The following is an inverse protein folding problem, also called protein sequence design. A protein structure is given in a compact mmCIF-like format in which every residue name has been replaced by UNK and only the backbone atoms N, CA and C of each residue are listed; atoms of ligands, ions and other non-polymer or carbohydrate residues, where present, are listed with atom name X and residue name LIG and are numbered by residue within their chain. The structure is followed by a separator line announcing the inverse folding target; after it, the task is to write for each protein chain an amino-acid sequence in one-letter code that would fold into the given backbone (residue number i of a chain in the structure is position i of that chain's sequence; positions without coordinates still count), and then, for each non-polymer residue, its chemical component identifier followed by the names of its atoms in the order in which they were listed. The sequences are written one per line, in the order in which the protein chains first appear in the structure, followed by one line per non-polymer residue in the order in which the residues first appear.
data_IF_586272390581
#
_entry.id   IF_586272390581
#
_cell.length_a   1.000
_cell.length_b   1.000
_cell.length_c   1.000
_cell.angle_alpha   90.00
_cell.angle_beta   90.00
_cell.angle_gamma   90.00
#
_symmetry.space_group_name_H-M   'P 1'
#
loop_
_entity.id
_entity.type
_entity.pdbx_description
1 polymer ?
#
# COMPACT_ATOMS: atom_id res chain seq x y z
N UNK A 1 39.26 25.92 1.93
CA UNK A 1 38.16 24.81 1.81
C UNK A 1 37.69 23.51 1.96
N UNK A 2 37.44 23.12 3.04
CA UNK A 2 37.67 21.52 3.25
C UNK A 2 36.86 21.15 2.53
N UNK A 3 37.37 19.88 1.12
CA UNK A 3 36.94 19.21 0.53
C UNK A 3 35.65 18.30 1.08
N UNK A 4 35.88 17.87 2.26
CA UNK A 4 34.75 17.59 2.52
C UNK A 4 33.16 18.26 3.06
N UNK A 5 33.72 19.16 3.17
CA UNK A 5 32.01 20.33 3.21
C UNK A 5 31.52 20.74 1.80
N UNK A 6 32.91 20.93 0.89
CA UNK A 6 32.28 21.08 -0.53
C UNK A 6 31.68 19.83 -1.23
N UNK A 7 32.16 18.36 -0.87
CA UNK A 7 31.16 17.24 -0.98
C UNK A 7 29.85 17.34 -0.98
N UNK A 8 29.58 17.73 0.76
CA UNK A 8 28.89 17.36 1.41
C UNK A 8 27.87 18.46 1.19
N UNK A 9 28.00 20.13 0.14
CA UNK A 9 27.24 21.05 -0.47
C UNK A 9 26.43 19.92 -1.72
N UNK A 10 27.47 19.90 -2.48
CA UNK A 10 27.51 19.38 -3.87
C UNK A 10 26.27 17.99 -3.68
N UNK A 11 26.27 16.71 -2.74
CA UNK A 11 25.53 16.01 -2.37
C UNK A 11 24.05 16.20 -2.35
N UNK A 12 23.64 17.37 -1.73
CA UNK A 12 22.95 17.95 -1.46
C UNK A 12 21.78 18.84 -2.30
N UNK A 13 22.41 19.84 -3.04
CA UNK A 13 22.31 20.12 -4.57
C UNK A 13 22.24 19.16 -5.42
N UNK A 14 22.50 18.04 -5.57
CA UNK A 14 22.47 16.47 -6.90
C UNK A 14 21.55 16.05 -6.20
N UNK A 15 20.49 15.89 -4.51
CA UNK A 15 19.22 15.47 -4.81
C UNK A 15 18.29 16.48 -4.55
N UNK A 16 18.66 17.39 -4.20
CA UNK A 16 17.24 18.41 -4.85
C UNK A 16 17.19 18.59 -6.34
N UNK A 17 17.94 18.62 -6.83
CA UNK A 17 17.93 18.28 -8.45
C UNK A 17 17.38 17.11 -9.20
N UNK A 18 17.90 15.62 -8.36
CA UNK A 18 16.99 14.64 -8.82
C UNK A 18 15.93 14.67 -7.78
N UNK A 19 15.63 15.18 -6.66
CA UNK A 19 13.79 15.46 -6.45
C UNK A 19 13.35 16.24 -7.10
N UNK A 20 13.94 17.54 -7.94
CA UNK A 20 12.94 18.04 -9.30
C UNK A 20 12.95 17.59 -10.29
N UNK A 21 14.00 16.90 -11.12
CA UNK A 21 13.92 16.66 -12.57
C UNK A 21 14.49 15.10 -12.67
N UNK A 22 14.56 14.46 -11.23
CA UNK A 22 14.76 12.59 -11.28
C UNK A 22 13.01 12.06 -11.14
N UNK A 23 13.29 10.45 -11.45
CA UNK A 23 12.33 9.52 -11.09
C UNK A 23 12.25 9.56 -9.45
N UNK A 24 11.09 9.71 -8.65
CA UNK A 24 10.80 10.10 -7.46
C UNK A 24 10.49 8.78 -7.01
N UNK A 25 10.38 7.98 -7.82
CA UNK A 25 10.00 6.24 -7.68
C UNK A 25 11.36 5.67 -7.11
N UNK A 26 10.88 4.35 -5.86
CA UNK A 26 11.89 3.35 -5.52
C UNK A 26 13.11 2.83 -6.42
N UNK A 27 12.00 2.62 -7.63
CA UNK A 27 12.96 1.95 -8.72
C UNK A 27 13.15 2.63 -9.87
N UNK A 28 13.61 2.61 -11.33
CA UNK A 28 13.42 3.29 -12.40
C UNK A 28 11.89 2.65 -13.51
N UNK A 29 12.02 4.02 -14.22
CA UNK A 29 10.38 2.87 -14.75
C UNK A 29 10.67 1.69 -16.16
N UNK A 30 9.76 1.13 -15.83
CA UNK A 30 10.01 -0.45 -16.55
C UNK A 30 10.41 -1.27 -15.45
N UNK A 31 11.39 -1.00 -14.53
CA UNK A 31 11.04 -1.96 -13.39
C UNK A 31 10.13 -2.33 -12.73
N UNK A 32 9.78 -4.02 -12.74
CA UNK A 32 9.22 -4.12 -12.03
C UNK A 32 8.48 -4.17 -10.73
N UNK A 33 8.62 -3.27 -10.02
CA UNK A 33 8.43 -2.75 -8.94
C UNK A 33 8.04 -0.91 -9.27
N UNK A 34 8.23 -0.49 -10.48
CA UNK A 34 7.82 0.28 -10.77
C UNK A 34 6.32 0.71 -10.80
N UNK A 35 5.75 1.32 -10.58
CA UNK A 35 4.21 1.63 -11.03
C UNK A 35 4.43 2.34 -12.67
N UNK A 36 5.25 2.72 -12.78
CA UNK A 36 5.32 3.94 -14.15
C UNK A 36 6.39 2.41 -15.16
N UNK A 37 5.81 1.99 -16.70
CA UNK A 37 6.16 1.24 -17.53
C UNK A 37 7.33 2.27 -18.39
N UNK A 38 8.07 1.71 -18.85
CA UNK A 38 9.40 2.55 -19.81
C UNK A 38 8.65 3.19 -20.91
N UNK A 39 9.25 4.13 -21.36
CA UNK A 39 8.46 4.89 -22.18
C UNK A 39 8.57 4.23 -23.91
N UNK A 40 9.37 3.24 -24.24
CA UNK A 40 8.99 2.50 -25.31
C UNK A 40 7.70 1.07 -24.68
N UNK A 41 7.62 0.42 -23.75
CA UNK A 41 6.37 -0.12 -23.75
C UNK A 41 5.42 0.57 -23.63
N UNK A 42 5.02 2.06 -23.46
CA UNK A 42 4.01 3.22 -23.22
C UNK A 42 4.00 3.16 -24.64
N UNK A 43 5.09 3.48 -25.64
CA UNK A 43 4.45 3.88 -27.14
C UNK A 43 4.29 2.50 -27.77
N UNK A 44 4.98 1.48 -27.55
CA UNK A 44 4.26 0.34 -27.96
C UNK A 44 2.78 -0.05 -27.60
N UNK A 45 2.39 0.19 -26.62
CA UNK A 45 0.98 -0.02 -26.29
C UNK A 45 -0.20 1.09 -26.81
N UNK A 46 0.44 2.50 -26.71
CA UNK A 46 -0.59 3.20 -27.52
C UNK A 46 -0.59 2.71 -28.56
N UNK A 47 0.13 2.48 -29.53
CA UNK A 47 0.32 1.74 -30.99
C UNK A 47 -0.38 1.01 -31.47
N UNK A 48 -0.36 -0.25 -30.04
CA UNK A 48 -1.14 -1.48 -30.62
C UNK A 48 -2.63 -1.38 -29.81
N UNK A 49 -3.33 -0.69 -29.52
CA UNK A 49 -4.23 -0.16 -28.69
C UNK A 49 -5.40 -0.22 -29.43
N UNK A 50 -5.80 -1.85 -29.10
CA UNK A 50 -7.41 -1.68 -30.14
C UNK A 50 -8.22 -2.44 -29.42
N UNK A 51 -8.43 -1.35 -28.31
CA UNK A 51 -9.84 -1.47 -27.25
C UNK A 51 -10.15 -0.02 -26.93
N UNK A 52 -11.34 0.52 -26.56
CA UNK A 52 -10.97 1.41 -26.12
C UNK A 52 -11.33 1.63 -24.37
N UNK A 53 -9.90 1.54 -23.51
CA UNK A 53 -9.22 1.79 -22.10
C UNK A 53 -10.54 2.13 -21.39
N UNK A 54 -11.73 2.92 -21.50
CA UNK A 54 -12.95 3.14 -20.80
C UNK A 54 -13.68 1.65 -20.89
N UNK A 55 -13.85 0.89 -21.42
CA UNK A 55 -13.95 -0.57 -21.51
C UNK A 55 -13.73 -1.56 -21.52
N UNK A 56 -13.39 -2.08 -20.39
CA UNK A 56 -12.64 -2.89 -20.31
C UNK A 56 -13.62 -4.38 -20.58
N UNK A 57 -13.57 -4.97 -21.46
CA UNK A 57 -14.19 -6.17 -22.19
C UNK A 57 -14.50 -7.27 -20.71
N UNK A 58 -15.40 -7.65 -20.85
CA UNK A 58 -15.76 -8.96 -19.49
C UNK A 58 -15.28 -8.55 -18.39
N UNK A 59 -14.69 -7.12 -18.06
CA UNK A 59 -14.48 -6.49 -16.48
C UNK A 59 -15.89 -5.51 -16.09
N UNK A 60 -16.62 -6.05 -15.21
CA UNK A 60 -17.47 -5.05 -14.55
C UNK A 60 -16.79 -4.33 -13.50
N UNK A 61 -16.23 -2.97 -13.41
CA UNK A 61 -15.28 -2.19 -12.74
C UNK A 61 -16.56 -2.10 -11.21
N UNK A 62 -17.69 -1.78 -11.53
CA UNK A 62 -18.51 -1.30 -10.90
C UNK A 62 -17.62 -0.14 -9.23
N UNK A 63 -17.69 0.26 -10.16
CA UNK A 63 -16.96 1.65 -9.60
C UNK A 63 -17.95 2.60 -8.77
N UNK A 64 -19.31 2.96 -8.74
CA UNK A 64 -20.31 2.79 -7.90
C UNK A 64 -20.17 2.54 -6.65
N UNK A 65 -20.38 0.78 -6.68
CA UNK A 65 -19.97 0.03 -5.51
C UNK A 65 -18.36 0.40 -4.55
N UNK A 66 -17.51 0.51 -5.53
CA UNK A 66 -16.28 0.86 -5.01
C UNK A 66 -16.09 1.57 -3.91
N UNK A 67 -16.74 3.17 -4.29
CA UNK A 67 -16.56 4.07 -3.79
C UNK A 67 -17.72 4.21 -2.78
N UNK A 68 -18.57 3.70 -2.44
CA UNK A 68 -19.54 3.16 -1.52
C UNK A 68 -18.92 2.46 -0.69
N UNK A 69 -17.99 1.25 -0.97
CA UNK A 69 -17.44 0.65 0.15
C UNK A 69 -16.51 0.61 0.74
N UNK A 70 -15.65 2.39 0.44
CA UNK A 70 -14.42 3.09 0.61
C UNK A 70 -15.15 4.18 1.64
N UNK A 71 -16.37 4.49 1.34
CA UNK A 71 -17.06 5.44 2.24
C UNK A 71 -17.34 4.59 3.98
N UNK A 72 -17.63 3.14 3.69
CA UNK A 72 -17.94 1.95 5.05
C UNK A 72 -16.55 2.20 5.44
N UNK A 73 -15.53 1.86 5.12
CA UNK A 73 -13.97 1.43 5.10
C UNK A 73 -13.57 2.33 5.68
N UNK A 74 -13.99 3.93 5.54
CA UNK A 74 -13.35 5.22 6.18
C UNK A 74 -13.98 5.31 7.77
N UNK A 75 -15.08 4.80 7.69
CA UNK A 75 -15.98 4.48 9.00
C UNK A 75 -15.01 3.79 9.89
N UNK A 76 -14.38 2.66 9.52
CA UNK A 76 -13.78 1.82 10.72
C UNK A 76 -11.96 2.55 10.94
N UNK A 77 -11.94 3.35 10.04
CA UNK A 77 -10.40 4.21 10.49
C UNK A 77 -10.53 4.83 11.72
N UNK A 78 -11.46 5.77 12.53
CA UNK A 78 -11.16 5.89 13.85
C UNK A 78 -10.82 5.00 14.64
N UNK A 79 -10.92 3.42 14.79
CA UNK A 79 -11.00 2.70 15.27
C UNK A 79 -9.74 1.94 15.28
N UNK A 80 -8.85 2.60 13.96
CA UNK A 80 -7.48 1.77 13.97
C UNK A 80 -6.51 1.53 15.35
N UNK A 81 -5.97 0.64 15.41
CA UNK A 81 -5.13 0.36 16.53
C UNK A 81 -3.47 0.44 16.36
N UNK A 82 -4.09 1.07 15.07
CA UNK A 82 -1.99 0.75 14.69
C UNK A 82 -1.31 2.22 14.39
N UNK A 83 0.01 2.35 15.00
CA UNK A 83 0.58 3.30 14.75
C UNK A 83 2.21 3.26 13.72
N UNK A 84 2.78 4.51 13.46
CA UNK A 84 3.73 4.52 12.63
C UNK A 84 4.79 3.48 12.99
N UNK A 85 5.19 3.63 13.72
CA UNK A 85 6.14 2.77 15.03
C UNK A 85 5.71 1.43 15.65
N UNK A 86 6.46 0.42 16.00
CA UNK A 86 6.18 -0.89 16.51
C UNK A 86 5.52 -0.06 17.72
N UNK A 87 4.60 -0.77 18.46
CA UNK A 87 4.13 -1.07 19.47
C UNK A 87 4.17 -2.39 20.55
N UNK A 88 4.70 -2.11 22.14
CA UNK A 88 4.92 -4.12 22.33
C UNK A 88 3.63 -4.91 22.41
N UNK A 89 2.29 -4.50 22.29
CA UNK A 89 1.02 -5.35 22.18
C UNK A 89 0.88 -5.21 20.64
N UNK A 90 1.11 -4.66 19.64
CA UNK A 90 1.02 -5.17 18.36
C UNK A 90 2.28 -5.22 17.58
N UNK A 91 1.72 -6.63 16.99
CA UNK A 91 2.62 -7.03 15.46
C UNK A 91 3.07 -6.16 14.57
N UNK A 92 2.17 -5.71 13.43
CA UNK A 92 1.41 -4.79 12.80
C UNK A 92 1.86 -2.80 13.18
N UNK A 93 2.47 -2.55 12.34
CA UNK A 93 2.95 -0.76 12.31
C UNK A 93 3.03 -0.90 10.68
N UNK A 94 1.87 0.65 10.67
CA UNK A 94 2.82 1.63 9.47
C UNK A 94 4.01 1.87 9.03
N UNK A 95 4.67 2.16 9.17
CA UNK A 95 6.03 2.19 8.70
C UNK A 95 7.10 1.01 8.82
N UNK A 96 6.16 -0.21 7.71
CA UNK A 96 6.95 -1.44 8.01
C UNK A 96 7.59 -1.22 6.67
N UNK A 97 8.59 -2.34 5.82
CA UNK A 97 9.07 -1.88 4.77
C UNK A 97 8.47 -2.66 3.51
N UNK A 98 7.00 -3.15 3.80
CA UNK A 98 6.52 -4.02 2.93
C UNK A 98 5.03 -4.64 2.91
N UNK A 99 3.83 -3.82 3.20
CA UNK A 99 2.91 -3.67 3.58
C UNK A 99 2.59 -2.61 4.56
N UNK A 100 2.80 -1.47 4.14
CA UNK A 100 2.80 0.13 4.98
C UNK A 100 0.74 0.53 4.72
N UNK A 101 0.99 1.96 4.96
CA UNK A 101 -0.56 2.45 5.05
C UNK A 101 -1.69 2.01 4.18
N UNK A 102 -1.38 2.30 3.26
CA UNK A 102 -2.88 1.84 2.07
C UNK A 102 -3.05 -0.04 2.48
N UNK A 103 -1.87 -0.45 1.91
CA UNK A 103 -2.37 -1.88 1.97
C UNK A 103 -3.00 -2.11 3.46
N UNK A 104 -2.31 -1.80 4.57
CA UNK A 104 -3.01 -2.46 5.87
C UNK A 104 -4.27 -1.55 6.01
N UNK A 105 -4.17 -0.46 6.12
CA UNK A 105 -5.60 0.10 5.81
C UNK A 105 -6.75 -0.95 5.00
N UNK A 106 -6.44 -0.74 3.79
CA UNK A 106 -7.29 -1.70 3.24
C UNK A 106 -7.78 -3.05 3.95
N UNK A 107 -6.93 -3.63 4.03
CA UNK A 107 -7.13 -5.01 4.39
C UNK A 107 -7.81 -5.00 6.20
N UNK A 108 -7.03 -4.12 6.68
CA UNK A 108 -8.05 -3.94 7.84
C UNK A 108 -9.61 -3.83 7.79
N UNK A 109 -9.72 -3.22 6.99
CA UNK A 109 -11.10 -2.77 7.25
C UNK A 109 -11.97 -3.44 6.17
N UNK A 110 -11.54 -4.35 5.42
CA UNK A 110 -12.07 -5.84 4.70
C UNK A 110 -12.23 -6.86 5.65
N UNK A 111 -11.52 -7.04 6.13
CA UNK A 111 -11.66 -7.55 7.61
C UNK A 111 -12.47 -7.36 8.78
N UNK A 112 -12.90 -5.87 8.97
CA UNK A 112 -13.64 -5.23 9.91
C UNK A 112 -14.89 -5.48 8.88
N UNK A 113 -15.12 -5.04 7.91
CA UNK A 113 -16.17 -5.07 7.26
C UNK A 113 -16.91 -6.35 6.93
N UNK A 114 -16.30 -7.52 6.69
CA UNK A 114 -16.90 -9.15 6.06
C UNK A 114 -16.79 -9.93 7.33
N UNK A 115 -16.16 -9.55 8.47
CA UNK A 115 -15.84 -10.23 9.41
C UNK A 115 -15.66 -11.93 8.94
N UNK A 116 -14.54 -11.81 8.51
CA UNK A 116 -14.79 -13.79 7.65
C UNK A 116 -14.26 -14.66 8.82
N UNK A 117 -15.41 -16.15 8.55
CA UNK A 117 -14.64 -16.87 9.56
C UNK A 117 -13.23 -17.48 9.12
N UNK A 118 -12.50 -17.45 7.96
CA UNK A 118 -11.60 -17.91 7.38
C UNK A 118 -10.54 -16.70 6.86
N UNK A 119 -9.96 -16.94 6.95
CA UNK A 119 -8.62 -15.61 5.60
C UNK A 119 -7.96 -16.75 5.47
N UNK A 120 -7.24 -16.63 4.07
CA UNK A 120 -6.32 -17.83 3.64
C UNK A 120 -5.13 -16.76 2.97
N UNK A 121 -3.81 -16.95 3.24
CA UNK A 121 -2.73 -16.31 2.76
C UNK A 121 -1.76 -17.27 2.29
N UNK A 122 -1.41 -16.59 1.13
CA UNK A 122 -0.27 -17.27 0.37
C UNK A 122 0.65 -16.41 0.32
N UNK A 123 1.94 -16.64 1.39
CA UNK A 123 2.95 -15.57 1.73
C UNK A 123 2.75 -15.54 3.10
N UNK A 124 3.71 -14.51 3.93
CA UNK A 124 3.51 -14.15 5.19
C UNK A 124 4.48 -12.92 5.18
N UNK A 125 4.27 -12.34 6.43
CA UNK A 125 4.68 -11.24 6.83
C UNK A 125 4.28 -10.29 7.70
N UNK A 126 3.65 -8.63 6.94
CA UNK A 126 3.39 -7.16 7.96
C UNK A 126 1.59 -7.43 7.62
N UNK A 127 1.34 -8.35 6.73
CA UNK A 127 -0.13 -8.97 6.07
C UNK A 127 -0.51 -9.76 7.40
N UNK A 128 0.20 -10.85 7.57
CA UNK A 128 -0.22 -11.94 8.62
C UNK A 128 -0.07 -10.98 9.82
N UNK A 129 1.15 -10.57 10.30
CA UNK A 129 0.97 -9.93 11.27
C UNK A 129 -0.14 -8.69 11.71
N UNK A 130 -0.91 -8.30 10.74
CA UNK A 130 -1.95 -7.42 10.80
C UNK A 130 -3.04 -8.52 11.17
N UNK A 131 -2.94 -9.79 10.33
CA UNK A 131 -4.56 -10.14 10.76
C UNK A 131 -4.37 -10.75 11.93
N UNK A 132 -3.30 -11.25 12.39
CA UNK A 132 -3.88 -11.48 13.89
C UNK A 132 -3.80 -10.34 14.94
N UNK A 133 -3.62 -9.35 15.00
CA UNK A 133 -3.64 -8.41 15.91
C UNK A 133 -4.99 -7.79 15.80
N UNK A 134 -5.86 -7.81 14.18
CA UNK A 134 -7.04 -7.72 13.92
C UNK A 134 -8.32 -8.60 14.87
N UNK A 135 -7.41 -9.79 14.33
CA UNK A 135 -8.39 -11.15 15.46
C UNK A 135 -8.17 -10.70 16.27
N UNK A 136 -6.91 -10.68 16.97
CA UNK A 136 -6.99 -10.41 18.81
C UNK A 136 -8.09 -9.47 19.56
N UNK A 137 -7.76 -8.45 18.44
CA UNK A 137 -8.34 -7.19 19.13
C UNK A 137 -9.93 -7.20 18.73
N UNK A 138 -10.91 -7.64 17.31
CA UNK A 138 -11.89 -7.44 17.18
C UNK A 138 -12.85 -8.59 16.90
N UNK A 139 -11.77 -9.49 16.48
CA UNK A 139 -13.10 -11.10 16.22
C UNK A 139 -13.38 -11.91 17.40
N UNK A 140 -12.06 -12.15 18.45
CA UNK A 140 -12.22 -13.20 19.19
C UNK A 140 -12.81 -12.39 20.79
N UNK A 141 -13.76 -11.77 20.51
CA UNK A 141 -14.64 -11.25 21.57
C UNK A 141 -15.59 -12.70 21.67
N UNK A 142 -15.46 -13.98 21.75
CA UNK A 142 -15.87 -14.92 22.74
C UNK A 142 -15.17 -15.46 23.54
N UNK A 143 -14.49 -16.00 24.48
CA UNK A 143 -13.90 -16.57 25.32
C UNK A 143 -13.92 -16.07 26.62
N UNK A 144 -14.99 -15.05 27.81
CA UNK A 144 -14.86 -15.14 28.61
C UNK A 144 -16.42 -15.71 29.40
N UNK A 145 -16.28 -16.62 29.91
CA UNK A 145 -17.03 -17.01 30.99
C UNK A 145 -17.81 -18.73 30.56
N UNK A 146 -17.25 -19.59 31.28
CA UNK A 146 -17.32 -20.93 31.27
C UNK A 146 -16.73 -22.28 31.66
#
# INVERSE_FOLDING_TARGET
MNITIFKKQLRKIYRKIQAIFGQVDFVPSGHFYSPIANDFEIDEGIKNLNYNPDSLKGINLNLKEQLKLLDIFASFYKDMPFYEDKKPHLRYYFSNPAYCHSDGICLYSMIRYTNPKHIIEIGSGFSSALMYDVKDLFLDSNGGGG
#
